data_IF_986154389831
#
_entry.id   IF_986154389831
#
_cell.length_a   1.000
_cell.length_b   1.000
_cell.length_c   1.000
_cell.angle_alpha   90.00
_cell.angle_beta   90.00
_cell.angle_gamma   90.00
#
_symmetry.space_group_name_H-M   'P 1'
#
loop_
_entity.id
_entity.type
_entity.pdbx_description
1 polymer ?
#
# COMPACT_ATOMS: atom_id res chain seq x y z
N UNK A 1 -4.65 10.51 10.96
CA UNK A 1 -3.56 11.43 9.59
C UNK A 1 -4.43 12.67 9.19
N UNK A 2 -5.52 12.22 8.00
CA UNK A 2 -6.25 13.29 7.01
C UNK A 2 -7.25 14.14 8.50
N UNK A 3 -7.30 14.32 9.90
CA UNK A 3 -8.25 15.20 10.69
C UNK A 3 -6.35 16.45 10.70
N UNK A 4 -5.62 15.68 11.01
CA UNK A 4 -4.43 16.51 11.27
C UNK A 4 -4.35 17.17 10.05
N UNK A 5 -3.78 16.53 8.71
CA UNK A 5 -3.99 16.96 7.22
C UNK A 5 -5.01 16.60 6.32
N UNK A 6 -5.66 17.41 6.54
CA UNK A 6 -6.91 17.35 5.42
C UNK A 6 -6.67 16.93 4.03
N UNK A 7 -7.13 16.46 3.20
CA UNK A 7 -6.87 16.80 2.18
C UNK A 7 -7.18 17.72 0.90
N UNK A 8 -6.45 18.47 -0.08
CA UNK A 8 -5.87 19.65 -0.20
C UNK A 8 -6.37 19.48 -1.89
N UNK A 9 -7.18 19.81 -2.69
CA UNK A 9 -7.66 19.92 -4.02
C UNK A 9 -7.50 18.39 -4.69
N UNK A 10 -7.67 17.53 -3.77
CA UNK A 10 -7.95 16.22 -4.06
C UNK A 10 -6.17 15.16 -4.29
N UNK A 11 -5.55 15.98 -3.50
CA UNK A 11 -4.47 14.94 -2.53
C UNK A 11 -4.55 14.69 -1.50
N UNK A 12 -4.90 13.97 -1.15
CA UNK A 12 -4.89 13.27 0.30
C UNK A 12 -3.00 13.38 0.88
N UNK A 13 -2.82 13.08 2.16
CA UNK A 13 -1.30 13.44 2.75
C UNK A 13 -1.47 11.25 3.04
N UNK A 14 0.20 11.57 2.89
CA UNK A 14 0.91 10.20 2.87
C UNK A 14 1.91 9.93 3.82
N UNK A 15 1.93 8.44 4.25
CA UNK A 15 3.35 7.92 5.26
C UNK A 15 4.32 8.07 4.43
N UNK A 16 5.28 8.37 5.39
CA UNK A 16 6.94 8.71 4.29
C UNK A 16 7.65 8.11 5.83
N UNK A 17 6.95 7.75 6.96
CA UNK A 17 8.06 7.18 7.88
C UNK A 17 7.38 6.55 9.27
N UNK A 18 7.35 5.25 9.11
CA UNK A 18 6.50 4.52 9.75
C UNK A 18 6.59 4.31 11.52
N UNK A 19 6.11 4.41 12.15
CA UNK A 19 6.40 4.19 13.62
C UNK A 19 7.30 2.63 13.79
N UNK A 20 8.16 3.17 14.77
CA UNK A 20 8.59 1.45 14.75
C UNK A 20 9.47 1.33 13.33
N UNK A 21 9.69 2.19 12.74
CA UNK A 21 10.67 1.89 11.35
C UNK A 21 12.34 1.64 11.83
N UNK A 22 12.85 0.39 11.74
CA UNK A 22 14.27 1.06 11.58
C UNK A 22 15.51 1.71 10.69
N UNK A 23 15.64 2.88 11.83
CA UNK A 23 16.42 3.94 10.81
C UNK A 23 18.03 3.15 11.43
N UNK A 24 19.02 3.83 10.51
CA UNK A 24 20.67 3.33 10.78
C UNK A 24 21.19 3.31 12.17
N UNK A 25 20.52 4.60 12.94
CA UNK A 25 21.07 3.84 14.44
C UNK A 25 19.54 4.04 15.69
N UNK A 26 18.71 4.03 15.09
CA UNK A 26 17.20 3.96 16.25
C UNK A 26 16.29 3.36 15.37
N UNK A 27 15.36 3.05 15.87
CA UNK A 27 13.43 2.86 15.83
C UNK A 27 13.17 4.30 15.96
N UNK A 28 12.20 4.49 14.82
CA UNK A 28 11.60 5.93 14.18
C UNK A 28 10.18 5.86 15.59
N UNK A 29 10.24 6.82 17.04
CA UNK A 29 9.30 7.29 17.61
C UNK A 29 8.08 7.59 17.02
N UNK A 30 7.51 7.71 16.02
CA UNK A 30 6.17 8.49 15.71
C UNK A 30 6.40 7.99 14.05
N UNK A 31 4.93 8.73 13.75
CA UNK A 31 4.67 8.59 12.13
C UNK A 31 4.72 9.82 11.72
N UNK A 32 5.68 9.64 10.24
CA UNK A 32 5.98 10.99 9.61
C UNK A 32 5.23 10.97 8.33
N UNK A 33 4.47 12.44 7.82
CA UNK A 33 3.53 12.28 6.95
C UNK A 33 3.69 13.85 6.51
N UNK A 34 3.71 13.80 5.32
CA UNK A 34 3.00 14.93 4.11
C UNK A 34 2.03 14.95 2.98
N UNK A 35 2.20 15.63 2.10
CA UNK A 35 1.37 15.63 1.12
C UNK A 35 2.44 14.57 0.10
N UNK A 36 3.22 15.10 -0.47
CA UNK A 36 4.27 15.09 -1.90
C UNK A 36 5.91 14.54 -1.01
N UNK A 37 6.83 13.42 -1.16
CA UNK A 37 7.97 13.36 -1.26
C UNK A 37 8.86 14.41 -1.29
N UNK A 38 9.55 14.84 -0.43
CA UNK A 38 11.02 15.80 -0.23
C UNK A 38 10.20 16.97 -0.22
N UNK A 39 11.36 18.06 -0.34
CA UNK A 39 10.75 19.43 -0.24
C UNK A 39 10.39 20.51 -1.72
N UNK A 40 9.15 19.72 -2.10
CA UNK A 40 8.36 20.68 -3.32
C UNK A 40 6.95 20.73 -2.81
N UNK A 41 6.73 21.47 -3.80
CA UNK A 41 5.28 21.32 -4.21
C UNK A 41 4.23 21.94 -3.08
N UNK A 42 3.65 21.23 -2.56
CA UNK A 42 2.20 21.86 -1.27
C UNK A 42 3.17 22.01 -0.22
N UNK A 43 3.93 21.22 0.22
CA UNK A 43 4.63 21.31 1.61
C UNK A 43 5.04 22.74 2.46
N UNK A 44 5.32 23.75 0.76
CA UNK A 44 6.36 24.60 0.62
C UNK A 44 5.48 25.93 1.30
N UNK A 45 4.10 25.39 1.15
CA UNK A 45 2.93 26.22 1.28
C UNK A 45 2.76 26.10 2.82
N UNK A 46 3.23 25.34 3.80
CA UNK A 46 2.86 25.31 5.47
C UNK A 46 1.61 25.39 5.48
N UNK A 47 0.44 23.88 4.87
CA UNK A 47 -0.47 23.40 5.38
C UNK A 47 -0.60 23.57 6.71
N UNK A 48 -1.70 24.07 6.95
CA UNK A 48 -2.65 23.65 8.52
C UNK A 48 -2.28 22.75 9.22
N UNK A 49 -1.65 22.54 9.78
CA UNK A 49 -1.77 21.54 10.82
C UNK A 49 -3.03 21.69 12.15
N UNK A 50 -3.88 20.34 12.06
CA UNK A 50 -4.84 20.10 12.93
C UNK A 50 -4.34 19.41 14.23
N UNK A 51 -5.64 19.43 15.17
CA UNK A 51 -4.92 18.87 16.53
C UNK A 51 -5.78 17.19 16.22
N UNK A 52 -5.29 16.05 16.52
CA UNK A 52 -6.04 14.67 16.32
C UNK A 52 -7.13 14.59 17.50
N UNK A 53 -7.01 15.31 17.96
CA UNK A 53 -7.71 15.03 19.04
C UNK A 53 -8.80 16.10 20.42
N UNK A 54 -9.69 16.05 20.77
CA UNK A 54 -9.74 17.06 22.17
C UNK A 54 -8.76 16.64 23.25
N UNK A 55 -8.57 17.36 23.84
CA UNK A 55 -7.62 17.81 25.27
C UNK A 55 -7.34 18.94 25.40
N UNK A 56 -5.92 19.25 26.45
CA UNK A 56 -5.47 20.49 26.75
C UNK A 56 -3.89 20.46 26.39
N UNK A 57 -3.64 21.61 25.92
CA UNK A 57 -2.44 21.69 25.27
C UNK A 57 -0.94 21.77 26.68
N UNK A 58 -0.57 20.98 26.71
CA UNK A 58 0.62 20.97 27.81
C UNK A 58 2.20 21.58 27.24
N UNK A 59 2.31 22.01 26.22
CA UNK A 59 3.96 22.14 26.04
C UNK A 59 3.34 22.56 24.09
N UNK A 60 3.70 23.92 23.87
CA UNK A 60 3.85 24.75 22.71
C UNK A 60 5.07 25.75 22.66
N UNK A 61 5.58 25.00 21.03
CA UNK A 61 6.89 25.65 20.81
C UNK A 61 8.18 25.13 20.74
N UNK A 62 9.32 25.54 21.36
CA UNK A 62 10.78 24.52 21.32
C UNK A 62 11.11 24.73 20.15
N UNK A 63 12.62 24.27 20.44
CA UNK A 63 13.58 24.03 19.31
C UNK A 63 13.19 23.02 17.93
N UNK A 64 12.08 21.86 18.38
CA UNK A 64 11.63 21.58 17.29
C UNK A 64 9.92 22.05 16.68
N UNK A 65 9.28 22.81 16.97
CA UNK A 65 7.89 23.52 16.88
C UNK A 65 7.02 22.30 17.29
N UNK A 66 7.25 21.86 18.52
CA UNK A 66 6.68 20.88 19.16
C UNK A 66 4.90 21.74 19.84
N UNK A 67 3.73 20.86 19.09
CA UNK A 67 2.79 20.70 20.33
C UNK A 67 2.44 19.65 20.94
N UNK A 68 2.36 20.00 22.18
CA UNK A 68 1.98 18.32 22.94
C UNK A 68 0.61 18.55 23.22
N UNK A 69 -0.37 17.69 23.46
CA UNK A 69 -1.68 17.91 23.99
C UNK A 69 -2.01 16.40 24.81
N UNK A 70 -2.36 16.75 26.00
CA UNK A 70 -2.86 15.56 26.86
C UNK A 70 -4.83 15.51 26.64
N UNK A 71 -5.26 14.51 26.06
CA UNK A 71 -6.15 13.61 26.04
C UNK A 71 -6.91 13.41 27.12
N UNK A 72 -8.31 12.93 27.64
CA UNK A 72 -9.13 12.62 28.33
C UNK A 72 -8.61 11.18 29.41
N UNK A 73 -7.93 10.72 28.11
CA UNK A 73 -7.21 9.81 28.80
C UNK A 73 -6.22 8.77 29.47
N UNK A 74 -5.24 10.37 29.20
CA UNK A 74 -4.16 10.76 29.89
C UNK A 74 -3.21 10.66 28.63
N UNK A 75 -3.15 9.91 27.62
CA UNK A 75 -2.53 9.98 26.40
C UNK A 75 -1.74 11.34 26.11
N UNK A 76 -0.43 11.34 25.63
CA UNK A 76 -0.02 12.60 25.36
C UNK A 76 -0.01 12.40 24.14
N UNK A 77 -0.44 13.19 22.69
CA UNK A 77 0.09 13.15 21.41
C UNK A 77 1.29 14.48 21.70
N UNK A 78 1.93 14.59 20.50
CA UNK A 78 2.83 15.41 20.16
C UNK A 78 3.38 15.36 19.15
N UNK A 79 3.20 16.33 18.50
CA UNK A 79 3.49 16.88 16.98
C UNK A 79 4.70 17.47 16.82
N UNK A 80 5.29 17.38 16.47
CA UNK A 80 6.70 18.27 16.02
C UNK A 80 7.11 18.57 14.15
N UNK A 81 7.89 19.33 14.26
CA UNK A 81 8.58 19.84 13.28
C UNK A 81 7.65 21.46 12.39
N UNK A 82 7.27 21.63 13.39
CA UNK A 82 6.01 22.51 13.00
C UNK A 82 6.73 24.07 12.74
N UNK A 83 6.18 24.98 11.53
CA UNK A 83 6.88 26.04 10.98
C UNK A 83 6.15 27.37 12.41
N UNK A 84 5.21 27.25 12.15
CA UNK A 84 4.55 27.73 12.84
C UNK A 84 3.09 27.02 14.05
N UNK A 85 3.40 27.73 15.06
CA UNK A 85 2.59 27.25 16.14
C UNK A 85 1.54 27.97 16.72
N UNK A 86 0.09 27.73 16.68
CA UNK A 86 -0.63 28.55 16.84
C UNK A 86 -1.67 28.83 18.13
N UNK A 87 -1.13 27.69 19.19
CA UNK A 87 -1.78 27.51 20.32
C UNK A 87 -0.30 27.66 21.46
N UNK A 88 -1.27 27.49 22.65
CA UNK A 88 -0.42 28.17 23.82
C UNK A 88 -0.88 27.21 24.97
N UNK A 89 0.43 26.59 25.98
CA UNK A 89 0.10 25.75 27.16
C UNK A 89 -1.26 26.33 28.19
N UNK A 90 -1.89 25.43 28.56
CA UNK A 90 -3.20 25.54 29.18
C UNK A 90 -4.30 25.89 28.29
N UNK A 91 -4.15 25.64 27.15
CA UNK A 91 -5.35 25.80 26.20
C UNK A 91 -6.04 24.46 25.94
N UNK A 92 -7.32 24.74 26.13
CA UNK A 92 -8.27 22.92 25.66
C UNK A 92 -8.80 23.58 24.17
N UNK A 93 -8.51 22.28 23.71
CA UNK A 93 -8.63 22.28 22.13
C UNK A 93 -9.69 21.07 21.77
N UNK A 94 -10.89 21.09 20.80
CA UNK A 94 -11.36 19.98 20.29
C UNK A 94 -10.19 19.41 18.80
N UNK A 95 -11.12 18.23 18.75
CA UNK A 95 -10.00 17.46 17.56
C UNK A 95 -10.90 18.15 16.38
N UNK A 96 -9.80 18.13 15.91
CA UNK A 96 -10.15 19.25 14.11
C UNK A 96 -9.36 20.63 14.55
N UNK A 97 -8.97 21.27 15.57
CA UNK A 97 -8.83 22.61 15.56
C UNK A 97 -7.37 22.83 15.42
N UNK A 98 -7.16 23.96 14.44
CA UNK A 98 -5.76 24.57 13.93
C UNK A 98 -4.82 24.61 15.18
N UNK A 99 -3.79 23.98 15.15
CA UNK A 99 -2.94 23.70 16.08
C UNK A 99 -1.32 24.60 15.98
N UNK A 100 -1.41 24.60 14.17
CA UNK A 100 -0.41 25.40 13.70
C UNK A 100 0.17 24.92 11.99
N UNK A 101 1.16 24.95 11.52
CA UNK A 101 1.82 24.74 9.99
C UNK A 101 2.24 24.00 9.97
N UNK A 102 2.68 23.15 8.71
CA UNK A 102 3.31 21.84 8.58
C UNK A 102 5.33 22.68 8.00
N UNK A 103 6.17 22.43 8.72
CA UNK A 103 7.57 22.30 8.58
C UNK A 103 8.81 21.27 8.53
N UNK A 104 9.86 21.99 9.00
CA UNK A 104 11.00 21.35 8.51
C UNK A 104 11.90 21.19 10.09
N UNK A 105 11.10 22.04 11.11
CA UNK A 105 11.92 22.57 12.19
C UNK A 105 12.81 21.33 13.20
N UNK A 106 14.01 21.79 13.01
CA UNK A 106 14.55 21.27 14.56
C UNK A 106 15.50 21.94 14.55
N UNK A 107 16.46 21.40 16.29
CA UNK A 107 17.08 21.83 16.86
C UNK A 107 18.13 22.75 15.98
N UNK A 108 18.55 22.71 15.42
CA UNK A 108 19.62 23.38 13.98
C UNK A 108 19.01 24.79 13.30
N UNK A 109 17.49 24.75 13.04
CA UNK A 109 17.44 25.64 12.25
C UNK A 109 15.55 25.51 11.74
N UNK A 110 14.55 26.35 11.13
CA UNK A 110 13.68 26.12 10.92
C UNK A 110 13.17 25.14 9.77
N UNK A 111 14.43 25.00 9.16
CA UNK A 111 14.36 23.75 7.48
C UNK A 111 15.20 22.63 7.87
N UNK A 112 15.28 22.49 8.83
CA UNK A 112 16.74 21.20 9.13
C UNK A 112 16.35 20.44 8.72
N UNK A 113 14.73 20.01 8.51
CA UNK A 113 14.65 18.46 7.96
C UNK A 113 13.73 19.00 6.30
N UNK A 114 13.16 17.86 5.59
CA UNK A 114 12.35 18.48 4.96
C UNK A 114 11.04 18.52 5.93
N UNK A 115 9.88 18.76 4.72
CA UNK A 115 8.71 19.40 5.29
C UNK A 115 7.68 18.15 5.23
N UNK A 116 7.53 17.77 6.72
CA UNK A 116 6.93 17.19 7.29
C UNK A 116 5.84 16.91 8.17
N UNK A 117 4.81 16.60 8.90
CA UNK A 117 4.50 16.68 10.13
C UNK A 117 5.15 15.20 10.76
N UNK A 118 5.94 15.46 12.12
CA UNK A 118 6.48 13.88 12.60
C UNK A 118 4.92 13.88 14.05
N UNK A 119 4.29 13.08 14.32
CA UNK A 119 3.06 12.65 14.70
C UNK A 119 3.61 11.45 16.05
N UNK A 120 4.23 11.93 17.39
CA UNK A 120 4.39 10.43 18.32
C UNK A 120 3.52 10.47 19.80
N UNK A 121 3.08 10.09 20.05
CA UNK A 121 1.71 9.13 20.98
C UNK A 121 2.65 8.88 22.21
N UNK A 122 1.93 9.02 23.06
CA UNK A 122 2.29 7.84 24.29
C UNK A 122 1.41 7.91 25.24
N UNK A 123 1.27 7.04 25.85
CA UNK A 123 0.15 6.53 26.57
C UNK A 123 0.15 7.25 27.46
N UNK A 124 -0.58 7.17 28.79
CA UNK A 124 -0.63 7.56 30.62
C UNK A 124 0.53 7.26 31.31
N UNK A 125 1.28 6.43 30.78
CA UNK A 125 2.30 6.00 31.65
C UNK A 125 3.82 6.64 30.76
N UNK A 126 3.53 6.93 29.88
CA UNK A 126 4.85 7.48 29.00
C UNK A 126 5.17 6.33 27.98
N UNK A 127 4.78 5.57 27.95
CA UNK A 127 5.45 4.61 26.60
C UNK A 127 5.12 4.74 25.19
N UNK A 128 5.87 4.87 24.30
CA UNK A 128 5.57 5.48 23.27
C UNK A 128 4.67 4.11 22.71
N UNK A 129 4.21 4.58 21.80
CA UNK A 129 3.08 3.85 21.12
C UNK A 129 2.60 4.13 19.67
N UNK A 130 1.83 3.17 18.83
CA UNK A 130 1.64 3.55 17.53
C UNK A 130 0.70 5.05 17.23
N UNK A 131 1.40 5.59 16.72
CA UNK A 131 -0.02 6.70 16.45
C UNK A 131 -0.51 6.44 15.09
N UNK A 132 -0.44 5.12 14.51
CA UNK A 132 -0.98 4.44 13.55
C UNK A 132 -2.08 4.13 13.81
N UNK A 133 -1.66 3.17 14.87
CA UNK A 133 -2.82 2.40 15.81
C UNK A 133 -4.05 3.38 16.33
N UNK A 134 -4.00 4.63 16.86
CA UNK A 134 -4.01 5.28 17.81
C UNK A 134 -5.33 6.30 16.76
N UNK A 135 -4.89 6.87 15.68
CA UNK A 135 -5.90 6.99 15.09
C UNK A 135 -6.82 5.83 13.63
N UNK A 136 -6.39 4.99 13.81
CA UNK A 136 -7.09 3.93 13.10
C UNK A 136 -8.17 3.51 13.85
N UNK A 137 -8.16 3.19 15.33
CA UNK A 137 -9.33 3.20 16.44
C UNK A 137 -9.99 4.35 16.70
N UNK A 138 -9.71 5.39 16.63
CA UNK A 138 -10.42 6.72 16.39
C UNK A 138 -11.44 6.93 15.26
N UNK A 139 -10.77 6.66 14.13
CA UNK A 139 -11.52 6.08 12.96
C UNK A 139 -13.17 4.98 13.08
N UNK A 140 -12.88 4.51 14.10
CA UNK A 140 -13.96 2.97 14.53
C UNK A 140 -14.41 3.87 15.26
N UNK A 141 -14.44 4.76 16.51
CA UNK A 141 -15.74 5.31 17.12
C UNK A 141 -16.29 6.43 16.58
N UNK A 142 -15.57 7.02 15.48
CA UNK A 142 -16.32 8.02 14.98
C UNK A 142 -17.65 7.75 14.36
N UNK A 143 -16.88 6.21 13.33
CA UNK A 143 -17.88 5.18 12.82
C UNK A 143 -18.68 4.70 13.52
N UNK A 144 -18.71 4.45 14.46
CA UNK A 144 -19.57 3.52 15.71
C UNK A 144 -20.54 4.38 16.68
N UNK A 145 -20.90 5.47 16.36
CA UNK A 145 -21.82 6.53 17.01
C UNK A 145 -22.75 6.46 16.08
N UNK A 146 -22.51 5.84 15.53
CA UNK A 146 -24.33 5.69 13.88
C UNK A 146 -24.83 4.33 13.72
N UNK A 147 -24.34 3.40 15.26
CA UNK A 147 -25.52 2.03 14.64
C UNK A 147 -25.19 1.24 16.22
N UNK A 148 -26.50 1.44 16.67
CA UNK A 148 -26.76 0.29 18.08
C UNK A 148 -27.11 -0.99 17.71
N UNK A 149 -26.16 -1.86 17.71
CA UNK A 149 -26.51 -3.27 17.93
C UNK A 149 -25.23 -4.04 19.13
N UNK A 150 -25.81 -4.51 19.93
CA UNK A 150 -24.85 -5.63 20.85
C UNK A 150 -24.47 -7.23 20.03
N UNK A 151 -23.28 -7.13 20.37
CA UNK A 151 -22.44 -8.49 20.14
C UNK A 151 -21.11 -8.24 20.54
N UNK A 152 -20.66 -9.31 21.04
CA UNK A 152 -19.33 -9.29 22.07
C UNK A 152 -17.79 -9.43 21.20
N UNK A 153 -17.36 -8.99 22.13
CA UNK A 153 -15.84 -8.28 22.24
C UNK A 153 -15.39 -9.21 21.33
N UNK A 154 -14.25 -8.42 20.37
CA UNK A 154 -13.07 -9.11 19.39
C UNK A 154 -12.13 -8.01 18.89
N UNK A 155 -11.11 -7.62 19.27
CA UNK A 155 -9.86 -6.80 19.16
C UNK A 155 -9.41 -6.90 17.74
N UNK A 156 -10.24 -5.41 17.21
CA UNK A 156 -9.81 -5.67 15.46
C UNK A 156 -8.59 -4.35 15.56
N UNK A 157 -7.25 -4.44 16.26
CA UNK A 157 -6.61 -3.61 16.68
C UNK A 157 -5.09 -4.51 15.66
N UNK A 158 -4.47 -3.73 14.00
CA UNK A 158 -3.71 -4.21 13.75
C UNK A 158 -2.33 -4.87 14.65
N UNK A 159 -2.10 -6.06 14.14
CA UNK A 159 -0.49 -6.89 14.94
C UNK A 159 0.29 -6.80 13.99
N UNK A 160 1.42 -6.51 15.12
CA UNK A 160 3.32 -6.03 14.27
C UNK A 160 4.01 -6.47 15.32
N UNK A 161 5.12 -6.46 14.60
CA UNK A 161 6.31 -6.87 15.43
C UNK A 161 6.44 -5.80 16.88
N UNK A 162 6.85 -6.89 18.13
CA UNK A 162 6.95 -6.79 19.07
C UNK A 162 5.50 -7.07 20.11
N UNK A 163 4.29 -6.72 19.09
CA UNK A 163 3.42 -8.07 20.17
C UNK A 163 3.61 -9.13 20.70
N UNK A 164 2.31 -9.20 21.94
CA UNK A 164 2.50 -10.73 22.31
C UNK A 164 1.06 -10.73 23.01
N UNK A 165 0.31 -11.46 22.36
CA UNK A 165 -1.27 -11.67 23.31
C UNK A 165 -1.67 -13.09 22.01
N UNK A 166 -2.81 -13.50 22.66
CA UNK A 166 -3.42 -14.46 21.75
C UNK A 166 -4.18 -14.52 20.31
N UNK A 167 -4.28 -12.99 20.13
CA UNK A 167 -4.37 -12.68 18.48
C UNK A 167 -2.99 -13.16 17.39
N UNK A 168 -1.97 -13.07 17.98
CA UNK A 168 -0.60 -12.99 17.22
C UNK A 168 -0.34 -14.30 17.58
N UNK A 169 -0.87 -15.34 18.40
CA UNK A 169 -0.79 -16.74 18.26
C UNK A 169 -1.76 -17.25 17.65
N UNK A 170 -3.04 -16.91 17.40
CA UNK A 170 -3.69 -16.98 16.46
C UNK A 170 -3.22 -17.01 15.10
N UNK A 171 -2.73 -15.72 14.70
CA UNK A 171 -1.98 -15.43 13.44
C UNK A 171 -1.13 -16.32 13.14
N UNK A 172 -0.22 -16.62 13.75
CA UNK A 172 0.64 -17.77 14.01
C UNK A 172 0.23 -19.10 13.37
N UNK A 173 -0.76 -19.51 13.76
CA UNK A 173 -1.71 -20.46 13.33
C UNK A 173 -2.24 -20.10 11.88
N UNK A 174 -2.44 -19.15 12.00
CA UNK A 174 -3.66 -19.11 10.82
C UNK A 174 -2.37 -18.72 9.33
N UNK A 175 -1.02 -18.22 9.62
CA UNK A 175 0.03 -18.26 8.71
C UNK A 175 0.36 -19.67 8.27
N UNK A 176 1.09 -20.68 9.47
CA UNK A 176 1.50 -21.65 9.33
C UNK A 176 0.11 -22.84 8.75
N UNK A 177 -0.47 -22.66 8.71
CA UNK A 177 -1.74 -23.22 8.07
C UNK A 177 -2.06 -22.86 6.57
N UNK A 178 -2.04 -21.12 6.42
CA UNK A 178 -2.00 -21.20 4.47
C UNK A 178 -0.39 -21.39 3.69
N UNK A 179 0.08 -22.24 4.74
CA UNK A 179 1.86 -22.88 4.25
C UNK A 179 3.07 -22.01 4.26
N UNK A 180 2.64 -20.62 4.81
CA UNK A 180 3.54 -19.18 5.16
C UNK A 180 4.94 -20.19 5.98
N UNK A 181 5.60 -19.47 5.79
CA UNK A 181 6.91 -20.12 5.84
C UNK A 181 7.86 -18.57 6.86
N UNK A 182 8.80 -18.67 7.80
CA UNK A 182 9.72 -17.66 8.06
C UNK A 182 10.83 -18.01 6.57
N UNK A 183 11.72 -16.83 6.29
CA UNK A 183 12.48 -16.06 5.86
C UNK A 183 13.65 -17.51 5.62
N UNK A 184 13.60 -18.46 6.26
CA UNK A 184 14.44 -19.60 6.14
C UNK A 184 13.54 -20.78 5.52
N UNK A 185 12.16 -21.50 5.65
CA UNK A 185 11.39 -22.16 5.02
C UNK A 185 10.96 -22.33 6.06
N UNK A 186 11.09 -22.04 7.40
CA UNK A 186 11.05 -22.84 8.72
C UNK A 186 9.51 -22.54 9.45
N UNK A 187 8.56 -23.69 9.50
CA UNK A 187 7.18 -23.20 10.30
C UNK A 187 7.33 -22.42 11.70
N UNK A 188 6.44 -21.37 11.11
CA UNK A 188 6.32 -20.38 12.70
C UNK A 188 6.10 -21.25 13.99
N UNK A 189 6.58 -20.56 15.20
CA UNK A 189 6.37 -21.26 16.32
C UNK A 189 5.18 -20.29 16.88
N UNK A 190 4.06 -20.79 17.21
CA UNK A 190 2.56 -20.62 17.49
C UNK A 190 2.80 -20.35 19.48
N UNK A 191 3.49 -19.10 19.40
CA UNK A 191 3.77 -18.39 20.98
C UNK A 191 3.16 -17.55 21.33
N UNK A 192 2.60 -16.85 20.66
CA UNK A 192 1.91 -15.53 20.82
C UNK A 192 3.05 -14.11 20.62
N UNK A 193 3.98 -14.74 20.25
CA UNK A 193 4.77 -12.95 20.06
C UNK A 193 5.23 -13.02 18.88
N UNK A 194 4.81 -12.00 18.40
CA UNK A 194 5.29 -11.38 17.01
C UNK A 194 6.98 -10.48 17.22
N UNK A 195 7.77 -11.55 16.88
CA UNK A 195 9.24 -11.80 16.74
C UNK A 195 9.48 -11.31 15.33
N UNK A 196 10.58 -11.66 14.79
CA UNK A 196 11.29 -11.27 13.23
C UNK A 196 10.71 -12.42 12.37
N UNK A 197 10.52 -13.93 12.77
CA UNK A 197 9.86 -14.48 11.94
C UNK A 197 8.95 -14.64 11.53
N UNK A 198 7.66 -13.96 12.71
CA UNK A 198 6.69 -13.27 12.48
C UNK A 198 5.87 -12.55 11.33
N UNK A 199 6.81 -11.37 11.99
CA UNK A 199 7.07 -10.26 10.41
C UNK A 199 7.51 -10.55 9.17
N UNK A 200 8.67 -11.41 9.04
CA UNK A 200 8.54 -11.92 7.63
C UNK A 200 7.78 -13.08 7.11
N UNK A 201 7.38 -13.88 7.95
CA UNK A 201 5.82 -14.55 7.46
C UNK A 201 5.18 -13.70 6.91
N UNK A 202 4.98 -12.24 7.92
CA UNK A 202 3.68 -11.63 6.90
C UNK A 202 3.79 -10.67 6.02
N UNK A 203 5.12 -10.23 5.77
CA UNK A 203 5.76 -9.88 4.74
C UNK A 203 5.44 -10.43 3.85
N UNK A 204 5.91 -11.69 3.78
CA UNK A 204 5.92 -12.79 2.75
C UNK A 204 4.33 -13.28 2.28
N UNK A 205 3.41 -13.07 3.27
CA UNK A 205 1.78 -12.55 2.85
C UNK A 205 1.09 -11.89 2.19
N UNK A 206 2.21 -10.84 2.48
CA UNK A 206 1.87 -9.34 1.95
C UNK A 206 2.20 -9.28 0.55
N UNK A 207 3.46 -10.01 0.69
CA UNK A 207 3.88 -9.91 -0.85
C UNK A 207 3.06 -11.08 -1.90
N UNK A 208 2.75 -11.97 -1.18
CA UNK A 208 1.87 -13.20 -1.99
C UNK A 208 0.73 -12.57 -2.82
N UNK A 209 0.07 -11.63 -1.25
CA UNK A 209 -1.16 -11.24 -1.86
C UNK A 209 -1.17 -9.78 -2.81
N UNK A 210 -0.20 -9.10 -2.49
CA UNK A 210 0.02 -8.02 -3.27
C UNK A 210 0.23 -6.71 -2.86
N UNK A 211 -0.22 -7.13 -1.52
CA UNK A 211 -0.17 -5.87 -0.56
C UNK A 211 1.50 -5.15 0.10
N UNK A 212 1.24 -3.95 0.43
CA UNK A 212 2.82 -3.28 1.21
C UNK A 212 2.93 -4.38 2.32
N UNK A 213 4.20 -4.53 1.79
CA UNK A 213 5.47 -5.28 2.76
C UNK A 213 5.89 -5.01 3.56
N UNK A 214 4.75 -4.07 5.08
CA UNK A 214 5.06 -3.50 5.94
C UNK A 214 5.38 -4.15 7.13
N UNK A 215 5.19 -5.63 7.47
CA UNK A 215 5.01 -6.76 8.49
C UNK A 215 4.05 -6.35 9.46
N UNK A 216 2.80 -5.57 8.89
CA UNK A 216 1.78 -5.38 9.88
C UNK A 216 0.26 -5.93 9.02
N UNK A 217 -0.08 -6.73 10.25
CA UNK A 217 -1.34 -7.13 10.53
C UNK A 217 -3.05 -6.09 10.66
N UNK A 218 -2.33 -5.27 9.28
CA UNK A 218 -3.50 -4.39 9.16
C UNK A 218 -4.78 -4.95 8.65
N UNK A 219 -5.93 -4.10 8.64
CA UNK A 219 -7.44 -4.94 8.11
C UNK A 219 -6.82 -5.73 6.60
N UNK A 220 -6.10 -5.16 5.55
CA UNK A 220 -5.91 -5.65 4.04
C UNK A 220 -4.95 -7.32 4.43
N UNK A 221 -4.44 -7.22 5.33
CA UNK A 221 -3.66 -8.09 5.70
C UNK A 221 -4.48 -9.17 6.07
N UNK A 222 -5.04 -8.83 7.41
CA UNK A 222 -6.38 -9.78 8.14
C UNK A 222 -7.55 -10.38 7.35
N UNK A 223 -7.89 -9.67 6.10
CA UNK A 223 -8.25 -10.29 4.54
C UNK A 223 -7.86 -11.38 4.03
N UNK A 224 -6.13 -11.01 3.83
CA UNK A 224 -5.84 -12.52 3.47
C UNK A 224 -5.45 -13.30 4.08
N UNK A 225 -5.76 -12.59 5.35
CA UNK A 225 -5.25 -14.51 6.26
C UNK A 225 -6.91 -15.06 6.51
N UNK A 226 -8.13 -14.28 6.18
CA UNK A 226 -9.17 -15.18 6.37
C UNK A 226 -9.60 -15.66 5.04
N UNK A 227 -9.12 -15.16 4.07
CA UNK A 227 -9.12 -15.65 2.34
C UNK A 227 -8.65 -17.05 2.58
N UNK A 228 -9.59 -18.12 2.41
CA UNK A 228 -9.26 -19.56 2.06
C UNK A 228 -8.34 -19.35 0.80
N UNK A 229 -7.97 -20.26 0.39
CA UNK A 229 -7.37 -20.57 -0.89
C UNK A 229 -8.47 -20.51 -2.16
N UNK A 230 -8.90 -19.70 -2.13
CA UNK A 230 -10.28 -19.20 -3.18
C UNK A 230 -9.97 -18.04 -3.97
N UNK A 231 -9.18 -18.33 -5.13
CA UNK A 231 -10.42 -17.26 -6.26
C UNK A 231 -10.91 -16.78 -5.88
N UNK A 232 -10.35 -15.36 -6.35
CA UNK A 232 -10.61 -13.88 -5.79
C UNK A 232 -11.67 -13.59 -6.86
N UNK A 233 -13.20 -13.30 -6.35
CA UNK A 233 -14.41 -12.76 -6.58
C UNK A 233 -13.75 -11.56 -5.83
N UNK A 234 -13.99 -10.08 -6.90
CA UNK A 234 -13.95 -8.53 -6.29
C UNK A 234 -15.08 -8.13 -6.86
N UNK A 235 -16.31 -7.54 -5.58
CA UNK A 235 -17.64 -6.78 -6.60
C UNK A 235 -16.82 -5.68 -6.56
N UNK A 236 -17.28 -5.32 -7.86
CA UNK A 236 -17.94 -3.56 -8.65
C UNK A 236 -17.36 -2.19 -8.55
N UNK A 237 -16.04 -2.22 -8.70
CA UNK A 237 -16.12 -1.04 -9.70
C UNK A 237 -15.85 -1.39 -11.57
N UNK A 238 -16.78 -0.48 -12.14
CA UNK A 238 -17.19 -1.23 -13.20
C UNK A 238 -16.35 -2.49 -13.90
N UNK A 239 -16.61 -3.51 -13.99
CA UNK A 239 -16.21 -4.75 -14.67
C UNK A 239 -15.06 -4.15 -16.04
N UNK A 240 -14.07 -4.76 -16.18
CA UNK A 240 -14.03 -4.87 -17.78
C UNK A 240 -14.75 -5.68 -18.23
N UNK A 241 -15.55 -5.75 -19.10
CA UNK A 241 -16.20 -6.69 -19.68
C UNK A 241 -15.54 -7.54 -20.59
N UNK A 242 -14.63 -8.95 -19.78
CA UNK A 242 -14.42 -9.91 -20.77
C UNK A 242 -13.75 -11.07 -20.01
N UNK A 243 -13.41 -12.11 -20.29
CA UNK A 243 -12.82 -13.05 -19.28
C UNK A 243 -11.34 -12.49 -18.86
N UNK A 244 -11.08 -13.18 -17.81
CA UNK A 244 -9.39 -12.52 -17.06
C UNK A 244 -8.32 -13.53 -18.00
N UNK A 245 -7.10 -13.11 -18.24
CA UNK A 245 -5.80 -14.03 -18.91
C UNK A 245 -5.66 -15.02 -18.57
N UNK A 246 -5.91 -15.60 -17.32
CA UNK A 246 -5.85 -16.55 -16.69
C UNK A 246 -6.87 -17.59 -17.11
N UNK A 247 -7.63 -17.72 -17.99
CA UNK A 247 -9.08 -18.27 -18.39
C UNK A 247 -8.97 -18.45 -19.24
N UNK A 248 -9.34 -19.86 -19.96
CA UNK A 248 -8.76 -20.18 -21.15
C UNK A 248 -10.10 -19.49 -22.09
N UNK A 249 -11.26 -19.34 -21.62
CA UNK A 249 -11.71 -18.53 -22.59
C UNK A 249 -11.31 -16.91 -23.05
N UNK A 250 -10.41 -16.90 -22.15
CA UNK A 250 -9.65 -15.07 -23.24
C UNK A 250 -8.54 -15.64 -24.24
N UNK A 251 -9.11 -14.49 -25.34
CA UNK A 251 -8.37 -14.68 -27.10
C UNK A 251 -6.98 -14.59 -26.76
N UNK A 252 -6.48 -14.17 -25.83
CA UNK A 252 -4.76 -14.08 -25.22
C UNK A 252 -4.31 -15.68 -24.57
N UNK A 253 -5.19 -16.07 -23.68
CA UNK A 253 -5.04 -17.29 -22.98
C UNK A 253 -3.36 -17.92 -23.78
N UNK A 254 -3.63 -18.37 -24.68
CA UNK A 254 -2.83 -19.41 -25.36
C UNK A 254 -1.35 -18.82 -25.53
N UNK A 255 -1.23 -17.71 -25.96
CA UNK A 255 -0.08 -17.09 -26.04
C UNK A 255 0.50 -16.22 -24.43
N UNK A 256 -0.59 -15.86 -23.72
CA UNK A 256 -0.08 -15.81 -22.18
C UNK A 256 0.33 -17.32 -21.54
N UNK A 257 0.39 -18.44 -21.72
CA UNK A 257 0.38 -19.29 -21.53
C UNK A 257 2.01 -19.89 -21.94
N UNK A 258 1.79 -19.61 -23.58
CA UNK A 258 2.95 -20.26 -23.84
C UNK A 258 4.48 -18.72 -23.26
N UNK A 259 4.21 -17.98 -23.29
CA UNK A 259 4.86 -16.90 -22.85
C UNK A 259 5.25 -17.45 -20.74
N UNK A 260 4.27 -17.82 -20.18
CA UNK A 260 4.27 -18.13 -19.13
C UNK A 260 5.31 -19.06 -18.59
N UNK A 261 5.25 -20.29 -19.54
CA UNK A 261 5.84 -21.43 -19.42
C UNK A 261 6.85 -21.31 -19.85
N UNK A 262 7.99 -20.40 -20.34
CA UNK A 262 9.06 -20.13 -20.78
C UNK A 262 9.52 -19.00 -19.86
N UNK A 263 9.14 -18.03 -19.20
CA UNK A 263 9.66 -17.65 -18.00
C UNK A 263 10.00 -18.22 -16.82
N UNK A 264 10.99 -17.75 -15.47
CA UNK A 264 10.89 -18.31 -14.63
C UNK A 264 10.16 -18.31 -13.28
N UNK A 265 10.02 -19.46 -12.99
CA UNK A 265 8.40 -19.22 -11.99
C UNK A 265 8.59 -18.68 -10.83
N UNK A 266 9.73 -17.92 -10.29
CA UNK A 266 9.73 -16.60 -9.72
C UNK A 266 9.17 -15.09 -10.50
N UNK A 267 8.99 -15.61 -11.62
CA UNK A 267 8.19 -14.12 -12.21
C UNK A 267 6.81 -14.12 -11.81
N UNK A 268 6.04 -13.43 -11.25
CA UNK A 268 4.61 -13.02 -10.97
C UNK A 268 3.87 -13.30 -12.02
N UNK A 269 2.62 -13.87 -11.66
CA UNK A 269 1.63 -13.70 -12.90
C UNK A 269 1.15 -12.37 -14.00
N UNK A 270 1.58 -11.85 -12.98
CA UNK A 270 1.13 -10.09 -13.11
C UNK A 270 2.26 -9.58 -14.24
N UNK A 271 3.03 -9.66 -13.58
CA UNK A 271 4.89 -9.58 -14.27
C UNK A 271 4.50 -10.45 -16.23
N UNK A 272 4.10 -12.02 -16.08
CA UNK A 272 4.41 -12.38 -17.21
C UNK A 272 2.61 -11.79 -18.37
N UNK A 273 1.74 -11.58 -17.74
CA UNK A 273 0.83 -10.57 -18.40
C UNK A 273 1.16 -10.06 -18.54
N UNK A 274 1.92 -8.38 -18.24
CA UNK A 274 2.65 -7.32 -18.44
C UNK A 274 3.62 -8.09 -19.88
N UNK A 275 4.42 -8.72 -19.51
CA UNK A 275 5.15 -9.41 -20.71
C UNK A 275 4.26 -10.11 -21.76
N UNK A 276 2.73 -10.38 -21.86
CA UNK A 276 2.02 -11.02 -22.91
C UNK A 276 1.58 -9.58 -23.78
N UNK A 277 0.96 -8.70 -23.07
CA UNK A 277 0.94 -7.46 -23.29
C UNK A 277 1.49 -6.46 -24.06
N UNK A 278 3.51 -6.22 -23.92
CA UNK A 278 4.11 -6.35 -24.63
C UNK A 278 4.66 -7.02 -26.01
N UNK A 279 4.30 -8.06 -25.57
CA UNK A 279 4.80 -9.04 -26.81
C UNK A 279 3.85 -9.12 -27.92
N UNK A 280 2.44 -8.62 -27.75
CA UNK A 280 1.36 -8.87 -28.37
C UNK A 280 1.37 -7.39 -29.18
N UNK A 281 1.70 -6.28 -28.67
CA UNK A 281 2.08 -4.87 -28.86
C UNK A 281 3.34 -5.01 -29.63
N UNK A 282 4.31 -5.61 -29.69
CA UNK A 282 5.07 -5.74 -30.95
C UNK A 282 5.12 -6.47 -31.79
N UNK A 283 4.25 -7.21 -32.32
CA UNK A 283 3.33 -7.96 -33.51
C UNK A 283 3.98 -9.43 -33.14
N UNK A 284 3.76 -9.80 -32.20
CA UNK A 284 4.04 -11.11 -31.47
C UNK A 284 2.34 -11.88 -30.84
N UNK A 285 1.41 -11.65 -31.81
CA UNK A 285 -0.05 -11.38 -31.56
C UNK A 285 -0.75 -12.45 -31.31
N UNK A 286 0.12 -14.59 -31.44
CA UNK A 286 -0.15 -15.61 -31.24
C UNK A 286 0.79 -16.81 -30.90
N UNK A 287 0.38 -17.31 -30.21
CA UNK A 287 1.29 -18.69 -29.21
C UNK A 287 2.14 -19.08 -30.54
N UNK A 288 1.67 -19.44 -31.70
CA UNK A 288 2.38 -20.21 -32.56
C UNK A 288 3.36 -18.82 -33.58
N UNK A 289 2.90 -17.35 -33.27
CA UNK A 289 4.46 -16.38 -33.43
C UNK A 289 5.34 -16.56 -32.90
N UNK A 290 5.41 -17.17 -31.53
CA UNK A 290 5.77 -16.98 -30.22
C UNK A 290 7.32 -18.32 -30.88
N UNK A 291 8.59 -17.57 -31.13
CA UNK A 291 9.73 -18.54 -31.00
C UNK A 291 10.66 -18.72 -29.92
N UNK A 292 11.03 -17.94 -28.52
CA UNK A 292 11.71 -17.88 -28.10
C UNK A 292 11.25 -16.95 -26.81
N UNK A 293 11.32 -17.20 -25.57
CA UNK A 293 11.38 -16.25 -24.28
C UNK A 293 12.39 -16.24 -23.69
N UNK A 294 13.54 -15.47 -23.41
CA UNK A 294 14.70 -15.69 -22.65
C UNK A 294 14.72 -14.89 -21.75
N UNK A 295 15.60 -14.63 -20.37
CA UNK A 295 15.24 -13.77 -19.81
C UNK A 295 16.78 -13.55 -18.99
N UNK A 296 17.27 -12.30 -19.47
CA UNK A 296 18.61 -11.99 -19.02
C UNK A 296 18.78 -10.35 -18.17
N UNK A 297 19.73 -10.06 -17.24
CA UNK A 297 19.92 -9.08 -16.93
C UNK A 297 18.84 -8.31 -16.56
N UNK A 298 17.93 -8.78 -15.66
CA UNK A 298 16.29 -8.76 -15.22
C UNK A 298 15.34 -7.96 -16.66
N UNK A 299 16.04 -8.72 -17.67
CA UNK A 299 14.66 -8.32 -18.89
C UNK A 299 14.79 -9.32 -19.40
N UNK A 300 13.55 -9.54 -20.10
CA UNK A 300 12.71 -10.87 -20.76
C UNK A 300 12.76 -10.11 -22.35
N UNK A 301 13.37 -10.96 -23.25
CA UNK A 301 13.63 -10.88 -24.44
C UNK A 301 12.50 -12.27 -25.35
N UNK A 302 11.90 -11.37 -26.33
CA UNK A 302 10.74 -11.98 -26.83
C UNK A 302 11.24 -12.16 -28.16
N UNK A 303 10.81 -13.28 -28.28
CA UNK A 303 11.62 -13.28 -30.03
C UNK A 303 10.14 -13.85 -30.65
N UNK A 304 9.96 -13.67 -31.67
CA UNK A 304 8.91 -14.01 -32.77
C UNK A 304 9.25 -14.75 -33.85
N UNK A 305 8.47 -15.30 -34.71
CA UNK A 305 8.74 -16.58 -35.50
C UNK A 305 9.31 -15.74 -36.85
N UNK A 306 8.55 -14.14 -37.20
CA UNK A 306 8.52 -13.69 -37.85
C UNK A 306 9.41 -12.66 -37.60
N UNK A 307 10.48 -12.18 -39.04
CA UNK A 307 11.79 -12.05 -38.62
C UNK A 307 11.42 -10.38 -38.31
N UNK A 308 12.06 -9.80 -37.29
CA UNK A 308 12.00 -8.01 -37.07
C UNK A 308 11.02 -7.97 -35.90
N UNK A 309 10.18 -8.96 -35.49
CA UNK A 309 9.47 -9.04 -34.28
C UNK A 309 9.89 -9.67 -33.17
N UNK A 310 9.65 -8.88 -31.98
CA UNK A 310 10.72 -9.20 -30.37
C UNK A 310 10.18 -8.01 -29.76
N UNK A 311 9.93 -8.10 -28.80
CA UNK A 311 10.05 -7.62 -27.51
C UNK A 311 10.43 -7.45 -26.43
N UNK A 312 11.30 -6.60 -25.37
CA UNK A 312 12.24 -6.70 -24.73
C UNK A 312 11.40 -5.92 -23.18
N UNK A 313 10.83 -6.50 -22.47
CA UNK A 313 10.65 -6.32 -21.51
C UNK A 313 11.34 -6.15 -19.86
N UNK A 314 11.24 -5.17 -19.31
CA UNK A 314 11.87 -4.41 -18.08
C UNK A 314 11.20 -5.40 -17.20
N UNK A 315 11.70 -6.12 -15.84
CA UNK A 315 10.82 -7.16 -15.75
C UNK A 315 11.26 -6.56 -13.75
N UNK A 316 11.97 -5.74 -13.63
CA UNK A 316 12.19 -5.07 -12.39
C UNK A 316 11.02 -4.21 -12.10
N UNK A 317 10.37 -3.90 -12.97
CA UNK A 317 9.25 -2.59 -13.47
C UNK A 317 8.12 -3.02 -12.68
N UNK A 318 7.63 -2.51 -11.65
CA UNK A 318 6.08 -3.21 -11.41
C UNK A 318 5.16 -2.77 -12.83
N UNK A 319 4.65 -4.45 -12.29
CA UNK A 319 3.37 -4.55 -13.01
C UNK A 319 2.32 -4.00 -12.79
N UNK A 320 1.26 -3.65 -13.96
CA UNK A 320 0.04 -3.87 -13.68
C UNK A 320 -0.76 -5.01 -12.87
N UNK A 321 -1.57 -4.92 -12.45
CA UNK A 321 -2.69 -6.06 -11.86
C UNK A 321 -2.87 -6.94 -13.19
N UNK A 322 -3.21 -7.78 -12.68
CA UNK A 322 -3.32 -8.84 -13.94
C UNK A 322 -5.16 -8.39 -14.88
N UNK A 323 -5.88 -8.20 -13.99
CA UNK A 323 -7.22 -7.79 -14.43
C UNK A 323 -7.29 -6.61 -15.13
N UNK A 324 -6.39 -5.08 -15.02
CA UNK A 324 -5.69 -4.21 -15.86
C UNK A 324 -5.41 -4.61 -17.08
N UNK A 325 -4.36 -5.88 -17.27
CA UNK A 325 -3.60 -6.41 -18.29
C UNK A 325 -4.54 -6.78 -18.76
N UNK A 326 -5.13 -7.46 -18.48
CA UNK A 326 -6.67 -8.92 -19.08
C UNK A 326 -7.82 -7.87 -20.13
N UNK A 327 -8.08 -6.79 -19.17
CA UNK A 327 -8.70 -5.46 -19.72
C UNK A 327 -8.13 -4.89 -21.11
N UNK A 328 -7.05 -4.46 -21.07
CA UNK A 328 -6.27 -4.11 -21.82
C UNK A 328 -6.38 -4.94 -22.95
N UNK A 329 -5.72 -6.00 -23.12
CA UNK A 329 -5.73 -7.22 -24.01
C UNK A 329 -7.14 -7.26 -24.47
N UNK A 330 -8.18 -7.45 -24.50
CA UNK A 330 -9.49 -7.27 -24.73
C UNK A 330 -9.98 -6.16 -25.34
N UNK A 331 -9.27 -4.41 -24.83
CA UNK A 331 -9.63 -3.53 -25.55
C UNK A 331 -8.91 -3.26 -27.22
N UNK A 332 -7.82 -3.71 -27.07
CA UNK A 332 -6.59 -3.61 -28.02
C UNK A 332 -7.54 -4.65 -29.09
N UNK A 333 -7.79 -6.20 -29.31
CA UNK A 333 -8.93 -6.21 -29.89
C UNK A 333 -9.96 -6.26 -30.61
N UNK A 334 -10.76 -5.18 -29.64
CA UNK A 334 -11.87 -4.48 -30.28
C UNK A 334 -11.31 -3.46 -31.53
N UNK A 335 -10.09 -2.74 -31.21
CA UNK A 335 -10.13 -2.01 -32.36
C UNK A 335 -9.61 -2.41 -33.63
N UNK A 336 -8.76 -3.14 -33.17
CA UNK A 336 -8.12 -4.11 -34.14
C UNK A 336 -9.77 -4.50 -35.36
N UNK A 337 -10.19 -4.96 -34.95
CA UNK A 337 -11.45 -5.77 -35.29
C UNK A 337 -12.43 -4.44 -35.88
N UNK A 338 -12.69 -3.36 -35.68
CA UNK A 338 -13.48 -2.40 -35.88
C UNK A 338 -12.62 -1.98 -37.40
N UNK A 339 -10.90 -1.69 -36.79
CA UNK A 339 -9.81 -1.58 -38.14
C UNK A 339 -9.91 -2.67 -39.61
N UNK A 340 -10.29 -3.50 -38.81
CA UNK A 340 -10.39 -4.70 -40.06
C UNK A 340 -11.66 -4.21 -40.91
N UNK A 341 -12.74 -4.28 -40.45
CA UNK A 341 -14.06 -4.02 -40.71
C UNK A 341 -14.07 -3.20 -41.46
N UNK A 342 -13.63 -1.81 -41.27
CA UNK A 342 -13.27 -1.03 -41.75
C UNK A 342 -12.81 -0.71 -43.38
N UNK A 343 -11.84 -1.38 -42.90
CA UNK A 343 -11.25 -1.58 -44.61
C UNK A 343 -11.63 -2.51 -45.53
N UNK A 344 -12.22 -3.84 -44.68
CA UNK A 344 -13.28 -4.53 -45.81
C UNK A 344 -14.69 -3.82 -46.48
N UNK A 345 -15.03 -2.77 -45.65
CA UNK A 345 -16.21 -1.99 -46.15
C UNK A 345 -15.88 -1.02 -47.33
N UNK A 346 -14.48 -0.35 -46.97
CA UNK A 346 -13.81 0.34 -48.33
C UNK A 346 -13.05 -0.57 -49.52
N UNK A 347 -12.37 -1.70 -48.79
CA UNK A 347 -12.38 -2.48 -50.41
C UNK A 347 -13.36 -2.85 -51.27
N UNK A 348 -14.43 -3.08 -50.74
CA UNK A 348 -16.18 -3.37 -51.34
C UNK A 348 -17.08 -2.50 -51.22
N UNK A 349 -16.40 -1.33 -50.99
CA UNK A 349 -17.48 -0.24 -51.41
C UNK A 349 -16.73 0.84 -52.85
N UNK A 350 -15.41 0.40 -53.11
CA UNK A 350 -14.41 1.00 -54.42
C UNK A 350 -14.92 -0.74 -55.50
N UNK A 351 -16.71 -0.84 -56.13
CA UNK A 351 -16.60 -1.35 -57.67
C UNK A 351 -17.92 -0.09 -58.33
#
# INVERSE_FOLDING_TARGET
>A
MERMLPPQNGTAPHVTGHYGEHRSARDHGGTDFNYQGGQAGRNLQHPTVHSPVAGTVTFAGGSYGTVKIRDAQGNSHEILHLDGVKVKEGQTLSAGDAIGTMGGRGPNGASQYAQHVHYQLRDANGKLTSPETFWNQGRQHDAGAHNTHTAPASGTGALRHGDNSQDVEKLQQDLNRLGVRDAQGNRLAEDGRFGDNTREAVMALQKQHGLQQDGVVGRNTRAALSAQPVQTREAQVAAPKGPSLNDASHPDHALHNAIRSKLPSMISNETAAHVTLQTKQNGIDSADKLQNVTVQDGKAFVVGTTPGFRAAVDLNQPAPPLEQTSAQLLAGQSQQQQAHQEQQKVAMGGR
#
